data_IF_308278964401
#
_entry.id   IF_308278964401
#
_cell.length_a   1.000
_cell.length_b   1.000
_cell.length_c   1.000
_cell.angle_alpha   90.00
_cell.angle_beta   90.00
_cell.angle_gamma   90.00
#
_symmetry.space_group_name_H-M   'P 1'
#
loop_
_entity.id
_entity.type
_entity.pdbx_description
1 polymer ?
#
# COMPACT_ATOMS: atom_id res chain seq x y z
N UNK A 1 8.06 29.83 -59.97
CA UNK A 1 7.99 30.00 -57.93
C UNK A 1 6.68 29.14 -57.99
N UNK A 2 6.98 27.95 -57.68
CA UNK A 2 5.70 26.69 -57.40
C UNK A 2 6.16 26.44 -55.61
N UNK A 3 5.43 26.29 -54.91
CA UNK A 3 5.36 25.91 -53.42
C UNK A 3 4.65 24.57 -53.43
N UNK A 4 5.33 23.63 -52.99
CA UNK A 4 5.13 22.68 -52.75
C UNK A 4 4.86 22.04 -51.45
N UNK A 5 3.63 22.30 -50.84
CA UNK A 5 3.75 21.78 -49.30
C UNK A 5 3.40 20.58 -49.58
N UNK A 6 4.23 19.65 -49.01
CA UNK A 6 4.05 18.43 -48.58
C UNK A 6 3.93 18.45 -47.07
N UNK A 7 2.43 17.37 -47.02
CA UNK A 7 1.85 17.50 -46.43
C UNK A 7 2.01 15.80 -46.06
N UNK A 8 2.25 15.96 -44.43
CA UNK A 8 2.93 14.37 -43.71
C UNK A 8 1.30 13.65 -43.30
N UNK A 9 1.33 12.66 -43.59
CA UNK A 9 0.21 11.83 -43.15
C UNK A 9 0.42 11.08 -41.73
N UNK A 10 -0.97 11.98 -40.80
CA UNK A 10 -1.52 11.48 -39.76
C UNK A 10 -1.83 10.54 -39.73
N UNK A 11 -1.27 9.34 -39.98
CA UNK A 11 -2.16 8.15 -39.61
C UNK A 11 -1.28 6.80 -38.92
N UNK A 12 -1.74 6.68 -37.75
CA UNK A 12 -0.82 5.40 -36.59
C UNK A 12 -1.91 4.41 -37.17
N UNK A 13 -1.37 3.30 -37.36
CA UNK A 13 -2.44 1.99 -37.93
C UNK A 13 -2.31 1.34 -36.68
N UNK A 14 -4.06 1.27 -35.80
CA UNK A 14 -4.15 0.23 -34.64
C UNK A 14 -4.13 -1.03 -35.36
N UNK A 15 -3.10 -2.11 -35.26
CA UNK A 15 -2.89 -2.94 -35.37
C UNK A 15 -3.51 -3.44 -34.57
N UNK A 16 -4.75 -4.27 -34.61
CA UNK A 16 -5.77 -5.38 -33.79
C UNK A 16 -4.67 -6.87 -34.57
N UNK A 17 -4.02 -7.11 -33.36
CA UNK A 17 -3.60 -8.58 -33.01
C UNK A 17 -4.75 -9.13 -32.17
N UNK A 18 -5.28 -9.91 -33.96
CA UNK A 18 -6.43 -11.15 -33.58
C UNK A 18 -5.56 -12.52 -33.59
N UNK A 19 -4.74 -13.00 -32.46
CA UNK A 19 -4.46 -13.97 -32.10
C UNK A 19 -4.27 -14.62 -31.17
N UNK A 20 -4.76 -15.56 -31.02
CA UNK A 20 -4.86 -16.43 -29.54
C UNK A 20 -3.42 -17.13 -29.38
N UNK A 21 -2.79 -16.09 -29.04
CA UNK A 21 -1.29 -16.55 -28.28
C UNK A 21 -1.65 -16.31 -26.70
N UNK A 22 -1.13 -17.48 -26.19
CA UNK A 22 -1.68 -17.51 -24.25
C UNK A 22 -0.70 -16.24 -24.39
N UNK A 23 -1.86 -15.31 -23.20
CA UNK A 23 -1.59 -13.99 -23.06
C UNK A 23 -0.19 -13.75 -22.48
N UNK A 24 0.84 -12.85 -22.24
CA UNK A 24 2.21 -13.35 -21.29
C UNK A 24 1.13 -12.04 -20.44
N UNK A 25 1.89 -12.13 -19.00
CA UNK A 25 1.48 -11.62 -17.87
C UNK A 25 1.81 -10.28 -18.34
N UNK A 26 1.18 -9.42 -18.17
CA UNK A 26 1.66 -7.78 -18.57
C UNK A 26 1.09 -7.13 -16.96
N UNK A 27 2.63 -6.45 -17.04
CA UNK A 27 2.50 -5.04 -15.94
C UNK A 27 1.42 -4.61 -15.71
N UNK A 28 0.99 -4.17 -14.47
CA UNK A 28 -0.25 -3.35 -14.17
C UNK A 28 0.15 -1.91 -13.39
N UNK A 29 0.04 -0.70 -13.95
CA UNK A 29 0.19 0.33 -13.07
C UNK A 29 -0.93 0.50 -12.50
N UNK A 30 -0.80 1.37 -11.08
CA UNK A 30 -1.71 1.93 -9.87
C UNK A 30 -1.04 3.31 -9.93
N UNK A 31 -1.88 4.30 -10.32
CA UNK A 31 -1.30 5.76 -10.43
C UNK A 31 -2.13 5.94 -8.42
N UNK A 32 -1.37 7.37 -7.67
CA UNK A 32 -1.94 7.44 -6.60
C UNK A 32 -3.46 8.15 -6.47
N UNK A 33 -4.06 8.33 -7.46
CA UNK A 33 -5.43 8.45 -7.74
C UNK A 33 -6.60 7.74 -8.47
N UNK A 34 -5.45 6.66 -8.66
CA UNK A 34 -6.33 5.18 -9.15
C UNK A 34 -7.75 4.45 -7.91
N UNK A 35 -6.85 4.61 -6.61
CA UNK A 35 -7.46 4.22 -5.72
C UNK A 35 -7.41 5.22 -4.94
N UNK A 36 -8.70 5.44 -4.20
CA UNK A 36 -8.69 6.20 -2.67
C UNK A 36 -8.11 5.63 -1.47
N UNK A 37 -7.87 6.85 -1.11
CA UNK A 37 -7.54 6.77 0.76
C UNK A 37 -8.34 6.81 1.29
N UNK A 38 -8.99 5.47 2.33
CA UNK A 38 -10.14 5.39 3.38
C UNK A 38 -8.93 5.49 4.80
N UNK A 39 -9.76 6.50 5.63
CA UNK A 39 -9.76 6.26 7.01
C UNK A 39 -10.02 5.39 7.60
N UNK A 40 -8.81 4.96 8.34
CA UNK A 40 -9.09 3.17 9.37
C UNK A 40 -9.44 3.67 10.68
N UNK A 41 -9.52 4.69 10.50
CA UNK A 41 -9.27 5.67 12.39
C UNK A 41 -8.05 5.85 13.25
N UNK A 42 -8.01 6.24 13.74
CA UNK A 42 -6.89 6.98 15.01
C UNK A 42 -5.57 7.41 14.16
N UNK A 43 -6.00 8.48 13.11
CA UNK A 43 -5.39 9.17 12.35
C UNK A 43 -4.67 8.49 11.21
N UNK A 44 -5.26 7.42 10.85
CA UNK A 44 -4.40 6.51 9.83
C UNK A 44 -5.28 6.22 8.72
N UNK A 45 -4.76 6.90 7.74
CA UNK A 45 -5.29 6.56 5.75
C UNK A 45 -4.36 5.41 5.28
N UNK A 46 -5.45 4.39 4.76
CA UNK A 46 -4.87 3.74 3.71
C UNK A 46 -5.45 3.32 2.72
N UNK A 47 -4.54 2.75 1.38
CA UNK A 47 -4.62 2.57 -0.08
C UNK A 47 -3.77 1.16 -0.06
N UNK A 48 -5.03 0.53 0.10
CA UNK A 48 -4.65 -1.47 -0.83
C UNK A 48 -4.40 -1.36 -2.38
N UNK A 49 -3.24 -1.44 -2.63
CA UNK A 49 -2.50 -1.66 -4.27
C UNK A 49 -2.86 -2.87 -4.70
N UNK A 50 -2.32 -3.63 -3.35
CA UNK A 50 -2.45 -5.12 -4.44
C UNK A 50 -2.20 -6.18 -2.91
N UNK A 51 -2.88 -7.47 -3.21
CA UNK A 51 -2.97 -8.83 -2.56
C UNK A 51 -2.44 -9.98 -3.19
N UNK A 52 -2.32 -10.63 -2.74
CA UNK A 52 -1.66 -11.94 -3.44
C UNK A 52 -2.66 -12.99 -1.76
N UNK A 53 -3.98 -13.46 -2.43
CA UNK A 53 -4.39 -14.07 -1.19
C UNK A 53 -3.79 -15.64 -0.66
N UNK A 54 -3.70 -16.12 -1.89
CA UNK A 54 -2.45 -18.23 -1.87
C UNK A 54 -1.49 -17.64 -1.14
N UNK A 55 -0.48 -16.62 -1.81
CA UNK A 55 1.11 -16.44 -1.30
C UNK A 55 0.86 -15.46 0.17
N UNK A 56 -0.31 -14.73 0.71
CA UNK A 56 -0.45 -14.23 2.01
C UNK A 56 0.83 -12.99 1.54
N UNK A 57 0.37 -12.28 0.65
CA UNK A 57 0.99 -11.03 0.56
C UNK A 57 0.35 -10.21 0.18
N UNK A 58 0.57 -8.51 0.59
CA UNK A 58 -0.39 -7.35 0.86
C UNK A 58 0.41 -6.23 1.05
N UNK A 59 0.36 -5.41 -0.25
CA UNK A 59 0.86 -4.33 -0.47
C UNK A 59 0.12 -3.16 -0.26
N UNK A 60 0.23 -1.79 0.58
CA UNK A 60 -0.68 -0.68 0.66
C UNK A 60 0.47 0.57 1.35
N UNK A 61 -0.32 1.63 0.58
CA UNK A 61 0.10 3.13 1.03
C UNK A 61 -0.15 3.61 2.32
N UNK A 62 0.30 3.69 3.46
CA UNK A 62 -0.47 4.65 4.61
C UNK A 62 -0.10 5.54 4.93
N UNK A 63 -0.78 6.54 5.24
CA UNK A 63 -0.73 8.30 5.98
C UNK A 63 -0.95 7.84 7.55
N UNK A 64 0.09 8.37 7.94
CA UNK A 64 0.04 8.81 9.79
C UNK A 64 -0.36 9.74 9.70
N UNK A 65 -1.48 10.64 10.85
CA UNK A 65 -0.89 12.03 11.06
C UNK A 65 -0.48 12.19 12.06
N UNK A 66 0.53 13.34 12.45
CA UNK A 66 1.36 13.69 13.88
C UNK A 66 1.29 12.66 15.05
N UNK A 67 1.64 12.09 15.61
CA UNK A 67 0.91 11.81 16.85
C UNK A 67 0.45 10.37 17.00
N UNK A 68 -0.06 9.70 15.59
CA UNK A 68 -0.50 8.50 15.63
C UNK A 68 0.43 7.11 15.98
N UNK A 69 -0.18 6.20 16.91
CA UNK A 69 0.62 5.75 17.22
C UNK A 69 0.01 3.95 16.88
N UNK A 70 0.51 2.92 16.51
CA UNK A 70 -0.33 1.77 15.62
C UNK A 70 0.16 0.86 16.84
N UNK A 71 -0.62 0.51 17.51
CA UNK A 71 -0.82 -0.84 18.69
C UNK A 71 0.25 -2.09 18.27
N UNK A 72 1.07 -2.80 19.17
CA UNK A 72 2.01 -3.43 19.07
C UNK A 72 1.41 -4.40 18.32
N UNK A 73 2.15 -4.90 17.36
CA UNK A 73 1.73 -5.89 16.55
C UNK A 73 2.87 -7.01 16.62
N UNK A 74 3.18 -8.02 16.20
CA UNK A 74 4.15 -8.98 15.58
C UNK A 74 3.67 -9.54 14.31
N UNK A 75 4.72 -9.66 13.32
CA UNK A 75 4.54 -9.88 11.85
C UNK A 75 4.92 -11.45 12.29
N UNK A 76 4.18 -12.24 11.16
CA UNK A 76 4.15 -13.91 10.89
C UNK A 76 5.31 -13.86 9.40
N UNK A 77 5.37 -12.94 8.82
CA UNK A 77 6.66 -13.00 7.54
C UNK A 77 7.13 -11.52 7.23
N UNK A 78 7.95 -11.46 6.62
CA UNK A 78 8.97 -10.39 6.10
C UNK A 78 7.91 -8.85 5.68
N UNK A 79 8.43 -7.83 6.30
CA UNK A 79 7.66 -6.46 6.03
C UNK A 79 8.85 -5.70 5.28
N UNK A 80 8.80 -5.18 3.91
CA UNK A 80 9.33 -4.02 3.62
C UNK A 80 8.98 -2.78 3.56
N UNK A 81 9.25 -2.01 4.44
CA UNK A 81 8.62 -0.54 4.43
C UNK A 81 9.75 0.75 3.66
N UNK A 82 8.80 1.62 2.72
CA UNK A 82 9.43 2.75 2.52
C UNK A 82 9.11 4.11 2.52
N UNK A 83 9.51 4.54 3.49
CA UNK A 83 9.47 6.16 3.67
C UNK A 83 9.22 7.01 3.04
N UNK A 84 8.48 7.33 1.97
CA UNK A 84 7.77 8.66 1.33
C UNK A 84 7.80 10.22 1.63
N UNK A 85 7.46 10.16 2.78
CA UNK A 85 7.01 11.61 3.48
C UNK A 85 7.53 11.45 4.83
N UNK A 86 7.61 12.16 5.70
CA UNK A 86 7.31 12.85 7.23
C UNK A 86 8.56 11.89 7.58
N UNK A 87 8.32 11.49 9.27
CA UNK A 87 8.95 10.80 9.88
C UNK A 87 8.29 9.61 10.96
N UNK A 88 8.98 8.69 11.26
CA UNK A 88 8.48 7.62 12.38
C UNK A 88 9.67 6.75 12.86
N UNK A 89 9.15 6.09 13.61
CA UNK A 89 10.08 5.14 14.60
C UNK A 89 9.65 4.26 15.11
N UNK A 90 10.00 2.88 15.70
CA UNK A 90 9.45 2.23 16.68
C UNK A 90 9.48 2.84 18.01
N UNK A 91 8.85 2.45 19.16
CA UNK A 91 8.88 2.91 20.31
C UNK A 91 10.09 2.05 21.18
N UNK A 92 10.55 0.46 20.89
CA UNK A 92 11.59 0.34 20.72
C UNK A 92 13.01 0.21 20.29
N UNK A 93 12.98 1.24 19.49
CA UNK A 93 13.67 1.64 18.64
C UNK A 93 14.20 3.61 18.38
N UNK A 94 13.59 4.00 19.29
CA UNK A 94 13.48 5.51 19.37
C UNK A 94 14.33 6.46 18.42
N UNK A 95 15.90 6.07 18.71
CA UNK A 95 17.00 6.28 17.89
C UNK A 95 17.12 6.28 16.45
N UNK A 96 16.22 5.27 15.97
CA UNK A 96 16.07 4.96 14.79
C UNK A 96 14.82 4.97 13.60
N UNK A 97 15.43 6.43 13.59
CA UNK A 97 14.68 7.04 12.68
C UNK A 97 14.07 6.77 11.19
N UNK A 98 12.93 6.44 11.28
CA UNK A 98 12.49 6.58 9.53
C UNK A 98 11.71 7.85 8.97
N UNK A 99 12.79 8.13 7.64
CA UNK A 99 12.25 9.50 7.40
C UNK A 99 12.51 9.27 6.29
N UNK A 100 11.84 10.44 4.98
CA UNK A 100 11.97 9.98 3.75
C UNK A 100 12.87 10.01 3.00
N UNK A 101 12.98 8.43 2.25
CA UNK A 101 13.98 8.04 1.13
C UNK A 101 14.20 6.83 2.31
N UNK A 102 13.94 6.76 3.15
CA UNK A 102 14.11 5.45 3.75
C UNK A 102 14.32 3.79 3.83
N UNK A 103 14.68 2.72 3.58
CA UNK A 103 14.29 1.62 3.80
C UNK A 103 14.08 0.71 4.85
N UNK A 104 12.93 0.23 5.31
CA UNK A 104 13.44 -0.70 6.86
C UNK A 104 13.09 -2.07 6.27
N UNK A 105 13.94 -2.75 6.33
CA UNK A 105 13.36 -4.62 6.62
C UNK A 105 12.97 -4.92 7.86
N UNK A 106 11.49 -5.73 7.97
CA UNK A 106 11.62 -6.11 9.09
C UNK A 106 11.42 -7.87 9.35
N UNK A 107 12.32 -8.40 10.40
CA UNK A 107 12.01 -10.31 9.70
C UNK A 107 11.30 -10.55 10.23
N UNK A 108 10.60 -11.49 9.77
CA UNK A 108 9.48 -12.67 10.75
C UNK A 108 9.60 -12.92 11.69
N UNK A 109 8.62 -12.44 12.70
CA UNK A 109 8.49 -12.78 14.12
C UNK A 109 8.84 -11.53 15.13
N UNK A 110 9.48 -9.98 14.24
CA UNK A 110 9.67 -8.97 15.05
C UNK A 110 8.40 -8.32 15.71
N UNK A 111 8.49 -8.17 16.33
CA UNK A 111 7.50 -7.37 17.70
C UNK A 111 7.91 -5.68 17.59
N UNK A 112 6.77 -4.83 17.27
CA UNK A 112 7.02 -3.04 17.89
C UNK A 112 5.92 -2.58 17.60
N UNK A 113 5.94 -1.42 18.26
CA UNK A 113 4.84 -0.66 18.03
C UNK A 113 5.23 0.67 17.39
N UNK A 114 4.58 1.22 16.15
CA UNK A 114 5.10 2.17 15.11
C UNK A 114 4.15 3.52 15.91
N UNK A 115 5.58 4.49 15.69
CA UNK A 115 4.93 5.63 16.15
C UNK A 115 5.81 7.09 15.55
N UNK A 116 4.27 7.94 15.28
CA UNK A 116 4.71 9.23 14.63
C UNK A 116 4.86 9.92 15.45
N UNK A 117 6.12 11.22 15.05
CA UNK A 117 6.18 11.70 16.46
C UNK A 117 4.97 12.87 16.06
N UNK A 118 4.41 14.07 17.30
CA UNK A 118 3.49 15.13 17.46
C UNK A 118 3.91 15.86 16.71
N UNK A 119 5.06 16.79 16.54
CA UNK A 119 6.31 17.57 16.05
C UNK A 119 5.97 17.45 14.51
N UNK A 120 5.41 16.15 13.89
CA UNK A 120 5.69 16.17 12.21
C UNK A 120 5.34 17.18 11.77
N UNK A 121 5.52 18.10 10.38
CA UNK A 121 4.94 19.00 10.05
C UNK A 121 3.85 19.27 9.30
N UNK A 122 3.46 17.51 9.22
CA UNK A 122 2.31 17.17 8.45
C UNK A 122 2.54 15.18 8.41
N UNK A 123 1.34 14.41 7.57
CA UNK A 123 1.01 13.01 7.69
C UNK A 123 2.95 12.57 7.28
N UNK A 124 2.91 11.56 7.90
CA UNK A 124 3.72 10.58 7.27
C UNK A 124 3.56 9.27 6.52
N UNK A 125 4.13 9.42 5.52
CA UNK A 125 3.44 8.48 4.23
C UNK A 125 4.41 7.31 3.95
N UNK A 126 4.23 6.38 4.07
CA UNK A 126 4.82 4.83 4.00
C UNK A 126 4.65 3.72 3.14
N UNK A 127 5.23 2.98 1.84
CA UNK A 127 5.15 2.60 1.06
C UNK A 127 5.35 0.61 2.15
N UNK A 128 4.62 0.05 2.28
CA UNK A 128 4.41 -1.48 3.07
C UNK A 128 4.09 -2.39 2.00
N UNK A 129 5.36 -3.48 1.97
CA UNK A 129 4.96 -5.01 1.13
C UNK A 129 5.24 -6.09 2.56
N UNK A 130 4.38 -6.25 3.12
CA UNK A 130 3.97 -7.48 3.93
C UNK A 130 3.76 -8.66 3.90
N UNK A 131 4.29 -9.71 4.23
CA UNK A 131 4.45 -11.26 4.04
C UNK A 131 3.30 -11.66 5.25
N UNK A 132 2.28 -12.69 4.97
CA UNK A 132 2.09 -13.31 6.12
C UNK A 132 1.43 -12.38 6.63
N UNK A 133 0.91 -12.25 8.11
CA UNK A 133 0.02 -11.23 9.04
C UNK A 133 0.06 -10.70 10.05
N UNK A 134 -0.26 -9.72 10.53
CA UNK A 134 0.22 -8.37 11.60
C UNK A 134 -0.76 -9.28 12.54
N UNK A 135 0.05 -10.08 13.71
CA UNK A 135 -0.83 -10.31 15.19
C UNK A 135 -0.57 -9.07 16.05
N UNK A 136 -1.72 -8.56 16.06
CA UNK A 136 -2.20 -7.43 16.80
C UNK A 136 -2.21 -7.72 18.50
N UNK A 137 -1.67 -7.25 19.24
CA UNK A 137 -1.02 -7.35 20.85
C UNK A 137 -1.71 -6.56 21.55
N UNK A 138 -2.27 -7.24 22.75
CA UNK A 138 -2.55 -6.28 23.64
C UNK A 138 -1.54 -5.78 24.88
N UNK A 139 -1.50 -5.38 25.90
CA UNK A 139 -0.29 -4.89 26.70
C UNK A 139 0.47 -6.36 27.68
N UNK A 140 -0.28 -7.43 27.80
CA UNK A 140 -0.23 -8.62 28.02
C UNK A 140 0.61 -9.79 27.17
N UNK A 141 0.57 -9.01 26.05
CA UNK A 141 1.69 -9.62 24.49
C UNK A 141 0.71 -10.80 24.06
N UNK A 142 -1.08 -10.71 24.26
CA UNK A 142 -1.61 -11.78 23.95
C UNK A 142 -2.38 -10.89 21.90
N UNK A 143 -2.53 -12.32 21.11
CA UNK A 143 -2.98 -11.79 19.95
C UNK A 143 -4.45 -11.14 20.44
N UNK A 144 -4.99 -9.84 20.16
CA UNK A 144 -6.37 -9.63 20.15
C UNK A 144 -7.10 -9.66 18.83
N UNK A 145 -6.38 -9.74 17.64
CA UNK A 145 -7.02 -9.18 16.33
C UNK A 145 -5.54 -9.76 15.20
N UNK A 146 -6.06 -10.29 14.22
CA UNK A 146 -5.40 -10.90 13.50
C UNK A 146 -5.61 -9.43 11.60
N UNK A 147 -4.52 -9.43 11.11
CA UNK A 147 -4.67 -8.83 9.84
C UNK A 147 -3.66 -9.20 9.02
N UNK A 148 -4.54 -9.62 8.03
CA UNK A 148 -4.03 -10.15 6.60
C UNK A 148 -4.32 -9.76 5.22
N UNK A 149 -3.86 -10.37 4.04
CA UNK A 149 -4.29 -10.60 2.75
C UNK A 149 -5.43 -10.05 2.32
N UNK A 150 -6.56 -11.09 3.31
CA UNK A 150 -7.99 -11.48 3.28
C UNK A 150 -8.57 -10.25 3.77
N UNK A 151 -8.56 -10.14 5.25
CA UNK A 151 -9.13 -8.98 6.10
C UNK A 151 -8.85 -7.81 5.66
N UNK A 152 -7.81 -7.39 5.40
CA UNK A 152 -7.14 -5.71 4.78
C UNK A 152 -8.00 -5.54 3.18
N UNK A 153 -8.07 -6.27 2.33
CA UNK A 153 -8.60 -6.26 0.61
C UNK A 153 -10.40 -5.98 1.13
N UNK A 154 -10.88 -6.42 2.38
CA UNK A 154 -11.97 -7.10 3.26
C UNK A 154 -12.53 -5.46 3.42
N UNK A 155 -12.06 -5.00 4.27
CA UNK A 155 -11.88 -3.86 5.01
C UNK A 155 -11.78 -2.55 4.15
N UNK A 156 -10.99 -2.71 3.38
CA UNK A 156 -10.70 -1.81 2.52
C UNK A 156 -12.12 -1.29 1.46
N UNK A 157 -12.24 -2.62 0.74
CA UNK A 157 -13.99 -2.28 -0.29
C UNK A 157 -14.87 -1.63 0.68
N UNK A 158 -15.41 -2.36 2.23
CA UNK A 158 -15.86 -2.01 2.49
C UNK A 158 -16.05 -0.21 2.84
N UNK A 159 -15.09 0.03 3.87
CA UNK A 159 -14.35 1.51 3.60
C UNK A 159 -14.74 2.56 2.15
N UNK A 160 -14.04 2.02 1.06
CA UNK A 160 -14.13 2.42 -0.24
C UNK A 160 -15.89 2.89 -0.52
N UNK A 161 -16.41 1.89 -0.50
CA UNK A 161 -17.87 1.94 -0.51
C UNK A 161 -18.98 2.94 0.32
N UNK A 162 -18.28 2.89 1.89
CA UNK A 162 -19.16 3.93 2.65
C UNK A 162 -18.56 5.33 2.63
N UNK A 163 -16.76 5.48 2.21
CA UNK A 163 -16.44 6.66 2.31
C UNK A 163 -16.72 7.71 1.22
N UNK A 164 -16.95 6.86 0.16
CA UNK A 164 -16.42 7.35 -1.49
C UNK A 164 -17.77 6.83 -2.37
N UNK A 165 -18.34 5.93 -2.09
CA UNK A 165 -19.05 5.03 -3.05
C UNK A 165 -18.24 4.34 -4.09
N UNK A 166 -17.70 3.81 -3.45
CA UNK A 166 -16.50 3.02 -4.51
C UNK A 166 -17.03 1.11 -4.07
N UNK A 167 -17.68 0.55 -4.08
CA UNK A 167 -17.73 -0.82 -4.00
C UNK A 167 -16.76 -1.91 -4.36
N UNK A 168 -16.23 -2.06 -5.83
CA UNK A 168 -14.57 -2.46 -6.21
C UNK A 168 -14.05 -1.99 -6.20
N UNK A 169 -13.12 -1.49 -5.43
CA UNK A 169 -12.09 -0.50 -5.97
C UNK A 169 -11.07 -1.33 -6.94
N UNK A 170 -10.22 -0.59 -7.79
CA UNK A 170 -9.51 -1.53 -8.49
C UNK A 170 -8.01 -2.11 -8.10
N UNK A 171 -8.34 -2.69 -6.84
CA UNK A 171 -7.25 -3.67 -6.31
C UNK A 171 -6.76 -4.64 -7.21
N UNK A 172 -5.36 -4.81 -7.06
CA UNK A 172 -4.36 -5.92 -8.18
C UNK A 172 -4.70 -7.25 -7.23
N UNK A 173 -5.71 -8.06 -7.60
CA UNK A 173 -6.04 -8.83 -6.87
C UNK A 173 -5.58 -10.72 -7.35
N UNK A 174 -4.67 -11.34 -6.56
CA UNK A 174 -4.20 -13.01 -6.93
C UNK A 174 -4.06 -13.72 -6.26
N UNK A 175 -4.28 -15.00 -6.48
CA UNK A 175 -4.72 -16.56 -5.87
C UNK A 175 -5.89 -16.44 -5.32
N UNK A 176 -6.96 -15.86 -5.80
CA UNK A 176 -8.24 -15.54 -5.49
C UNK A 176 -9.08 -16.91 -6.18
#
# INVERSE_FOLDING_TARGET
>A
MTDTTTERPTGRPTARLTGTTAAHPTAILRRSDDLPFVDAGDGTHLQVLQVDLAAGVWTLRTTFEPGTTIRTHRHTGAVHAFTLAGRWHYLEYPDDVNEAGSYLFEPAGSVHTLHVPADNDGPTDVFFIIHGANLNLDDAGEVVSVTDAHSVLRVYRSLCGQQHGVDDPPVVVHGA
#
